data_IF_546070657792
#
_entry.id   IF_546070657792
#
_cell.length_a   1.000
_cell.length_b   1.000
_cell.length_c   1.000
_cell.angle_alpha   90.00
_cell.angle_beta   90.00
_cell.angle_gamma   90.00
#
_symmetry.space_group_name_H-M   'P 1'
#
loop_
_entity.id
_entity.type
_entity.pdbx_description
1 polymer ?
#
# COMPACT_ATOMS: atom_id res chain seq x y z
N UNK A 1 -1.21 -1.78 32.32
CA UNK A 1 -0.46 -1.79 31.28
C UNK A 1 -0.90 -2.80 30.35
N UNK A 2 -1.75 -2.98 29.61
CA UNK A 2 -2.14 -3.78 28.55
C UNK A 2 -0.84 -4.47 28.10
N UNK A 3 -1.21 -6.08 27.89
CA UNK A 3 -0.05 -6.69 26.66
C UNK A 3 0.50 -6.41 25.89
N UNK A 4 1.31 -6.08 24.84
CA UNK A 4 1.91 -6.40 24.04
C UNK A 4 1.69 -7.61 23.75
N UNK A 5 0.61 -7.83 23.20
CA UNK A 5 -0.16 -9.09 22.23
C UNK A 5 1.17 -9.08 20.88
N UNK A 6 1.98 -10.53 21.46
CA UNK A 6 3.25 -10.59 20.18
C UNK A 6 2.78 -10.56 18.73
N UNK A 7 3.36 -9.12 17.90
CA UNK A 7 2.95 -9.27 16.76
C UNK A 7 2.89 -10.87 16.50
N UNK A 8 2.00 -11.23 15.72
CA UNK A 8 1.91 -12.33 15.02
C UNK A 8 2.73 -12.47 13.67
N UNK A 9 3.66 -13.44 13.76
CA UNK A 9 5.11 -13.78 12.75
C UNK A 9 4.51 -14.48 11.47
N UNK A 10 4.00 -13.39 10.89
CA UNK A 10 3.62 -13.79 9.55
C UNK A 10 4.08 -14.89 8.71
N UNK A 11 3.36 -15.99 8.47
CA UNK A 11 3.93 -17.40 8.16
C UNK A 11 4.34 -16.63 6.94
N UNK A 12 5.41 -17.00 6.26
CA UNK A 12 6.40 -17.18 5.00
C UNK A 12 5.50 -18.16 4.04
N UNK A 13 4.28 -17.32 3.96
CA UNK A 13 3.22 -18.03 2.46
C UNK A 13 4.29 -17.37 0.84
N UNK A 14 4.29 -18.02 -0.10
CA UNK A 14 4.74 -16.95 -0.99
C UNK A 14 3.14 -16.36 -1.20
N UNK A 15 3.93 -14.91 -1.54
CA UNK A 15 3.08 -13.91 -1.41
C UNK A 15 2.80 -13.93 -3.52
N UNK A 16 1.93 -12.37 -3.69
CA UNK A 16 1.40 -12.93 -4.86
C UNK A 16 2.34 -12.64 -5.94
N UNK A 17 2.49 -13.54 -6.80
CA UNK A 17 3.25 -13.47 -7.57
C UNK A 17 2.42 -12.05 -9.28
N UNK A 18 3.63 -11.61 -9.11
CA UNK A 18 3.32 -10.53 -10.21
C UNK A 18 3.73 -10.64 -11.39
N UNK A 19 4.93 -11.30 -12.01
CA UNK A 19 5.47 -11.23 -13.15
C UNK A 19 6.43 -13.00 -12.78
N UNK A 20 6.91 -13.34 -14.02
CA UNK A 20 7.55 -14.59 -13.41
C UNK A 20 8.90 -14.19 -13.22
N UNK A 21 9.22 -14.80 -12.29
CA UNK A 21 10.39 -14.54 -10.99
C UNK A 21 9.94 -12.91 -10.01
N UNK A 22 8.93 -12.55 -10.19
CA UNK A 22 8.62 -11.49 -9.67
C UNK A 22 7.38 -11.78 -8.27
N UNK A 23 7.86 -11.75 -7.07
CA UNK A 23 6.97 -12.47 -5.72
C UNK A 23 7.39 -11.14 -4.95
N UNK A 24 6.21 -10.88 -4.28
CA UNK A 24 7.15 -9.82 -2.80
C UNK A 24 6.24 -10.86 -1.64
N UNK A 25 7.01 -10.58 -0.39
CA UNK A 25 6.98 -11.66 0.50
C UNK A 25 5.48 -10.66 1.55
N UNK A 26 4.69 -11.71 1.50
CA UNK A 26 3.34 -10.90 2.50
C UNK A 26 3.48 -10.55 3.98
N UNK A 27 3.16 -9.07 3.79
CA UNK A 27 3.08 -8.63 5.61
C UNK A 27 4.70 -8.23 5.83
N UNK A 28 5.06 -7.65 4.66
CA UNK A 28 6.44 -6.91 4.83
C UNK A 28 6.11 -5.54 3.83
N UNK A 29 6.70 -4.16 4.14
CA UNK A 29 7.19 -3.63 3.43
C UNK A 29 8.13 -3.53 2.25
N UNK A 30 7.37 -3.07 1.37
CA UNK A 30 8.18 -3.48 -0.45
C UNK A 30 8.17 -1.67 -1.04
N UNK A 31 9.88 -1.20 -1.17
CA UNK A 31 10.08 0.10 -1.93
C UNK A 31 10.18 0.08 -2.96
N UNK A 32 9.49 0.71 -3.63
CA UNK A 32 9.06 0.53 -5.55
C UNK A 32 9.61 1.81 -5.92
N UNK A 33 11.05 1.98 -6.17
CA UNK A 33 11.71 3.50 -6.95
C UNK A 33 11.88 3.47 -8.58
N UNK A 34 11.81 4.85 -8.77
CA UNK A 34 11.99 4.86 -10.76
C UNK A 34 10.64 4.83 -11.04
N UNK A 35 10.57 5.53 -12.22
CA UNK A 35 9.46 6.32 -13.05
C UNK A 35 8.33 5.03 -12.97
N UNK A 36 7.98 3.66 -13.07
CA UNK A 36 7.36 2.70 -12.87
C UNK A 36 6.66 2.84 -11.79
N UNK A 37 6.89 3.19 -11.02
CA UNK A 37 6.88 2.84 -9.23
C UNK A 37 5.39 2.68 -9.15
N UNK A 38 4.80 3.62 -9.98
CA UNK A 38 2.65 3.45 -9.40
C UNK A 38 2.22 2.18 -10.24
N UNK A 39 2.95 2.38 -11.45
CA UNK A 39 2.07 0.82 -12.44
C UNK A 39 2.73 -0.77 -11.83
N UNK A 40 3.66 -0.67 -11.17
CA UNK A 40 4.17 -1.79 -10.32
C UNK A 40 3.53 -2.09 -8.90
N UNK A 41 2.70 -0.89 -8.28
CA UNK A 41 1.97 -0.65 -7.43
C UNK A 41 0.46 -1.21 -7.76
N UNK A 42 0.12 -0.99 -9.02
CA UNK A 42 -1.64 -1.15 -9.57
C UNK A 42 -1.53 -2.83 -9.95
N UNK A 43 -0.20 -2.95 -10.47
CA UNK A 43 0.23 -4.44 -10.64
C UNK A 43 -0.40 -5.30 -9.05
N UNK A 44 0.81 -4.60 -7.81
CA UNK A 44 0.44 -5.53 -6.36
C UNK A 44 -1.41 -5.45 -6.08
N UNK A 45 -2.12 -4.44 -6.69
CA UNK A 45 -3.44 -4.72 -6.15
C UNK A 45 -4.57 -5.11 -7.04
N UNK A 46 -3.89 -5.45 -8.35
CA UNK A 46 -4.59 -6.32 -9.34
C UNK A 46 -4.35 -8.02 -9.06
N UNK A 47 -3.17 -7.89 -7.99
CA UNK A 47 -2.98 -9.43 -7.36
C UNK A 47 -3.75 -9.59 -6.23
N UNK A 48 -4.21 -8.59 -5.73
CA UNK A 48 -5.05 -8.84 -4.39
C UNK A 48 -6.29 -8.52 -4.61
N UNK A 49 -7.33 -9.07 -3.67
CA UNK A 49 -8.51 -8.67 -3.46
C UNK A 49 -8.91 -7.80 -1.73
N UNK A 50 -9.83 -7.45 -1.48
CA UNK A 50 -10.25 -6.22 -0.80
C UNK A 50 -9.47 -4.86 -1.14
N UNK A 51 -10.17 -4.34 0.20
CA UNK A 51 -9.62 -2.64 0.49
C UNK A 51 -8.48 -1.83 -0.61
N UNK A 52 -7.91 -1.46 -0.93
CA UNK A 52 -6.62 -0.64 -1.28
C UNK A 52 -6.76 0.33 -0.82
N UNK A 53 -5.77 0.86 0.08
CA UNK A 53 -5.59 2.30 0.79
C UNK A 53 -4.20 2.68 0.39
N UNK A 54 -4.78 4.00 -0.51
CA UNK A 54 -3.50 5.05 -1.14
C UNK A 54 -3.72 6.14 -0.13
N UNK A 55 -2.26 6.22 0.40
CA UNK A 55 -1.89 7.27 0.90
C UNK A 55 -0.99 8.12 -0.14
N UNK A 56 -1.22 9.62 -0.12
CA UNK A 56 -0.90 10.60 -1.27
C UNK A 56 -0.90 11.94 -0.45
N UNK A 57 0.19 13.13 -0.38
CA UNK A 57 0.10 13.61 0.15
C UNK A 57 -1.24 15.20 -0.54
N UNK A 58 -1.73 15.60 0.45
CA UNK A 58 -2.93 16.52 -0.05
C UNK A 58 -2.53 17.33 -1.51
N UNK A 59 -1.55 17.62 -1.33
CA UNK A 59 -0.59 18.36 -2.32
C UNK A 59 0.11 18.07 -3.04
N UNK A 60 -0.50 16.19 -3.82
CA UNK A 60 0.24 15.81 -4.46
C UNK A 60 -0.64 16.00 -6.48
N UNK A 61 1.09 15.99 -7.26
CA UNK A 61 0.64 17.03 -8.68
C UNK A 61 -0.54 16.21 -9.42
N UNK A 62 -0.70 14.34 -8.87
CA UNK A 62 -1.02 13.43 -10.15
C UNK A 62 -2.09 12.52 -8.61
N UNK A 63 -3.43 12.33 -8.71
CA UNK A 63 -4.37 11.84 -8.22
C UNK A 63 -4.69 10.39 -8.51
N UNK A 64 -4.47 9.17 -7.83
CA UNK A 64 -5.85 8.12 -9.11
C UNK A 64 -6.63 8.58 -9.42
N UNK A 65 -7.10 8.11 -10.68
CA UNK A 65 -8.68 8.62 -11.23
C UNK A 65 -9.11 6.91 -11.73
N UNK A 66 -10.41 7.00 -11.35
CA UNK A 66 -11.65 5.87 -11.36
C UNK A 66 -11.49 5.33 -12.76
N UNK A 67 -11.43 5.66 -13.57
CA UNK A 67 -11.20 5.28 -15.24
C UNK A 67 -9.42 4.88 -15.28
N UNK A 68 -8.53 5.43 -14.90
CA UNK A 68 -7.55 4.64 -15.00
C UNK A 68 -7.09 3.65 -14.11
N UNK A 69 -7.71 3.34 -13.25
CA UNK A 69 -7.51 2.17 -12.00
C UNK A 69 -8.34 1.23 -12.61
N UNK A 70 -9.71 1.36 -13.05
CA UNK A 70 -10.27 0.33 -13.78
C UNK A 70 -9.10 -0.59 -14.38
N UNK A 71 -8.87 -0.63 -15.25
CA UNK A 71 -8.46 -2.03 -15.97
C UNK A 71 -7.53 -2.85 -15.04
N UNK A 72 -6.87 -2.11 -13.72
CA UNK A 72 -6.35 -2.60 -13.17
C UNK A 72 -7.15 -3.47 -12.05
N UNK A 73 -7.75 -2.88 -11.21
CA UNK A 73 -8.82 -3.09 -10.12
C UNK A 73 -10.01 -2.73 -10.07
N UNK A 74 -10.76 -2.80 -9.34
CA UNK A 74 -12.69 -2.29 -9.36
C UNK A 74 -12.03 -0.94 -8.46
N UNK A 75 -12.08 -0.06 -9.14
CA UNK A 75 -12.04 1.48 -8.24
C UNK A 75 -13.08 1.53 -6.76
N UNK A 76 -14.11 0.54 -6.81
CA UNK A 76 -14.75 0.72 -5.69
C UNK A 76 -13.55 -0.18 -4.41
N UNK A 77 -12.66 -0.33 -4.66
CA UNK A 77 -12.11 -0.95 -3.60
C UNK A 77 -11.09 0.22 -2.78
N UNK A 78 -11.15 1.42 -3.73
CA UNK A 78 -9.76 1.84 -3.21
C UNK A 78 -10.47 3.30 -2.21
N UNK A 79 -9.58 3.11 -1.09
CA UNK A 79 -9.55 4.30 -0.14
C UNK A 79 -8.64 5.18 -0.47
N UNK A 80 -9.02 6.41 0.06
CA UNK A 80 -7.67 7.37 -0.06
C UNK A 80 -7.62 8.14 0.96
N UNK A 81 -6.28 7.92 1.54
CA UNK A 81 -6.14 9.22 2.79
C UNK A 81 -5.28 10.53 2.09
N UNK A 82 -5.48 11.71 2.62
CA UNK A 82 -4.36 12.48 2.07
C UNK A 82 -4.58 13.54 3.08
N UNK A 83 -3.30 13.15 3.80
CA UNK A 83 -2.81 13.61 4.88
C UNK A 83 -2.10 15.11 4.33
N UNK A 84 -1.77 16.32 5.24
CA UNK A 84 -0.89 17.00 4.66
C UNK A 84 0.54 17.25 4.85
N UNK A 85 0.84 17.05 5.88
CA UNK A 85 2.45 16.57 6.32
C UNK A 85 3.09 15.31 6.40
N UNK A 86 4.02 14.81 5.75
CA UNK A 86 5.29 13.43 6.08
C UNK A 86 5.04 12.51 6.99
N UNK A 87 4.72 13.57 8.42
CA UNK A 87 4.58 12.29 9.79
C UNK A 87 3.70 11.91 9.40
N UNK A 88 2.67 12.34 8.71
CA UNK A 88 0.85 11.91 9.29
C UNK A 88 0.87 10.78 8.32
N UNK A 89 1.65 10.62 7.05
CA UNK A 89 1.63 9.96 6.50
C UNK A 89 1.86 8.55 7.35
N UNK A 90 3.24 8.26 7.54
CA UNK A 90 3.57 7.22 8.03
C UNK A 90 2.38 6.66 9.43
N UNK A 91 2.09 7.70 9.96
CA UNK A 91 1.06 7.24 11.35
C UNK A 91 -0.32 7.07 10.62
N UNK A 92 -0.81 7.15 9.37
CA UNK A 92 -1.65 6.80 8.32
C UNK A 92 -1.44 5.08 7.96
N UNK A 93 0.12 4.96 7.35
CA UNK A 93 0.40 4.14 7.07
C UNK A 93 0.12 2.65 8.26
N UNK A 94 0.96 3.22 9.54
CA UNK A 94 1.10 2.60 10.90
C UNK A 94 0.10 1.54 11.31
N UNK A 95 -1.37 2.80 11.15
CA UNK A 95 -2.75 2.99 12.04
C UNK A 95 -3.27 1.88 10.92
N UNK A 96 -2.95 1.98 9.85
CA UNK A 96 -3.54 0.96 8.51
C UNK A 96 -3.03 -0.44 8.73
N UNK A 97 -1.95 -0.53 8.90
CA UNK A 97 -0.78 -1.77 9.19
C UNK A 97 -1.92 -2.47 10.52
N UNK A 98 -1.72 -1.71 11.44
CA UNK A 98 -2.16 -2.79 13.16
C UNK A 98 -3.38 -2.87 13.20
N UNK A 99 -4.53 -2.39 12.09
CA UNK A 99 -5.72 -2.48 12.01
C UNK A 99 -5.90 -3.92 11.07
N UNK A 100 -5.15 -3.88 10.62
CA UNK A 100 -5.14 -5.22 9.13
C UNK A 100 -6.51 -4.92 8.72
N UNK A 101 -7.44 -4.09 8.82
CA UNK A 101 -8.56 -3.69 7.64
C UNK A 101 -8.52 -3.47 6.15
N UNK A 102 -6.94 -3.26 5.61
CA UNK A 102 -6.65 -3.27 4.18
C UNK A 102 -5.34 -4.00 3.95
N UNK A 103 -5.89 -5.43 3.30
CA UNK A 103 -4.74 -6.23 2.60
C UNK A 103 -3.66 -5.39 1.84
N UNK A 104 -3.90 -4.04 1.22
CA UNK A 104 -2.67 -3.45 1.09
C UNK A 104 -2.86 -2.11 1.68
N UNK A 105 -1.52 -1.26 1.72
CA UNK A 105 -1.26 -0.16 1.70
C UNK A 105 -0.08 -0.03 0.92
N UNK A 106 -0.80 1.24 -0.06
CA UNK A 106 0.48 2.08 -0.67
C UNK A 106 0.79 3.87 -0.37
N UNK A 107 1.61 3.68 0.11
CA UNK A 107 2.22 5.06 0.65
C UNK A 107 3.49 5.56 -0.12
N UNK A 108 2.93 7.13 -1.08
CA UNK A 108 3.63 7.66 -1.70
C UNK A 108 4.34 8.71 -1.00
N UNK A 109 5.32 8.16 -0.26
CA UNK A 109 5.92 9.19 0.53
C UNK A 109 6.91 9.97 -0.31
N UNK A 110 7.01 11.30 -0.15
CA UNK A 110 8.05 12.41 -0.82
C UNK A 110 9.25 12.39 -0.92
N UNK A 111 9.96 11.48 0.35
CA UNK A 111 10.74 11.05 0.47
C UNK A 111 11.33 9.48 1.05
N UNK A 112 12.54 9.12 1.00
CA UNK A 112 12.79 8.20 1.81
C UNK A 112 12.58 8.21 3.06
N UNK A 113 11.67 7.01 4.10
CA UNK A 113 11.82 7.48 5.91
C UNK A 113 13.29 7.13 5.93
N UNK A 114 13.99 8.45 6.73
CA UNK A 114 15.19 8.70 6.86
C UNK A 114 15.65 7.52 8.50
#
# INVERSE_FOLDING_TARGET
MPVIDAIPTARQAPGPTLLPGLALAPGRVHELCGPSRRALALLVAARLSGPVLWILPTHAPEWPHADGLAPWFDPARLVIAAPRQPRDMLWCMEEALRSGACPLVLAELPAPPG
#
